data_IF_392453226730
#
_entry.id   IF_392453226730
#
_cell.length_a   1.000
_cell.length_b   1.000
_cell.length_c   1.000
_cell.angle_alpha   90.00
_cell.angle_beta   90.00
_cell.angle_gamma   90.00
#
_symmetry.space_group_name_H-M   'P 1'
#
loop_
_entity.id
_entity.type
_entity.pdbx_description
1 polymer ?
#
# COMPACT_ATOMS: atom_id res chain seq x y z
N UNK A 1 47.58 -7.86 10.59
CA UNK A 1 46.18 -9.04 10.54
C UNK A 1 45.18 -8.66 10.02
N UNK A 2 44.68 -9.01 9.12
CA UNK A 2 43.92 -8.77 7.67
C UNK A 2 42.34 -9.51 8.18
N UNK A 3 41.35 -8.85 8.48
CA UNK A 3 39.98 -9.28 8.76
C UNK A 3 39.38 -9.35 7.77
N UNK A 4 39.11 -10.37 7.52
CA UNK A 4 38.50 -11.08 6.07
C UNK A 4 36.89 -11.02 6.56
N UNK A 5 36.38 -10.31 5.48
CA UNK A 5 34.81 -10.19 5.64
C UNK A 5 33.99 -10.75 4.95
N UNK A 6 33.51 -12.42 4.30
CA UNK A 6 33.09 -12.55 3.50
C UNK A 6 31.02 -12.50 3.26
N UNK A 7 30.47 -11.77 2.90
CA UNK A 7 29.04 -11.58 2.88
C UNK A 7 29.11 -12.04 1.46
N UNK A 8 27.64 -12.76 1.56
CA UNK A 8 27.03 -13.34 0.24
C UNK A 8 26.28 -13.10 0.02
N UNK A 9 25.65 -12.02 -0.82
CA UNK A 9 24.16 -11.76 -1.23
C UNK A 9 24.01 -12.61 -2.52
N UNK A 10 22.95 -12.83 -2.85
CA UNK A 10 22.51 -14.09 -3.89
C UNK A 10 22.61 -13.63 -5.40
N UNK A 11 22.50 -12.15 -5.75
CA UNK A 11 22.65 -11.75 -6.92
C UNK A 11 23.10 -10.65 -7.37
N UNK A 12 24.54 -10.14 -6.66
CA UNK A 12 25.03 -9.03 -6.88
C UNK A 12 27.19 -9.41 -6.23
N UNK A 13 27.70 -10.01 -7.00
CA UNK A 13 29.23 -9.77 -6.56
C UNK A 13 30.04 -7.83 -6.65
N UNK A 14 29.91 -7.50 -5.25
CA UNK A 14 30.41 -5.91 -5.04
C UNK A 14 31.67 -6.75 -4.96
N UNK A 15 32.82 -5.92 -5.77
CA UNK A 15 34.00 -6.37 -5.24
C UNK A 15 34.60 -4.71 -4.41
N UNK A 16 34.66 -5.54 -3.41
CA UNK A 16 34.93 -4.31 -2.18
C UNK A 16 36.87 -4.46 -2.44
N UNK A 17 37.40 -3.06 -2.63
CA UNK A 17 39.01 -2.65 -2.75
C UNK A 17 38.98 -2.18 -1.50
N UNK A 18 39.65 -2.91 -0.14
CA UNK A 18 40.22 -2.35 1.11
C UNK A 18 40.53 -1.46 0.97
N UNK A 19 40.30 -0.35 1.69
CA UNK A 19 41.35 1.05 1.45
C UNK A 19 42.41 0.76 2.58
N UNK A 20 43.63 0.99 2.63
CA UNK A 20 44.59 0.88 3.54
C UNK A 20 44.14 1.49 4.81
N UNK A 21 44.08 1.10 5.86
CA UNK A 21 43.89 1.14 7.27
C UNK A 21 44.24 2.59 7.74
N UNK A 22 45.46 3.11 7.16
CA UNK A 22 45.88 4.31 7.06
C UNK A 22 44.82 5.47 7.98
N UNK A 23 43.71 5.56 7.44
CA UNK A 23 42.72 7.08 7.61
C UNK A 23 41.88 6.38 8.21
N UNK A 24 41.75 6.67 9.58
CA UNK A 24 40.68 6.07 10.71
C UNK A 24 39.71 6.54 10.02
N UNK A 25 39.08 7.82 10.06
CA UNK A 25 38.04 8.47 9.60
C UNK A 25 37.70 8.25 8.44
N UNK A 26 38.42 7.74 7.66
CA UNK A 26 37.81 7.18 5.99
C UNK A 26 37.07 5.50 6.17
N UNK A 27 37.95 4.80 7.17
CA UNK A 27 36.98 4.09 7.79
C UNK A 27 35.88 3.94 8.59
N UNK A 28 35.96 5.02 9.36
CA UNK A 28 34.22 4.80 10.40
C UNK A 28 33.14 5.86 9.38
N UNK A 29 34.02 6.24 8.63
CA UNK A 29 32.82 6.55 7.35
C UNK A 29 31.92 5.93 6.86
N UNK A 30 33.23 5.08 6.06
CA UNK A 30 32.71 3.98 5.32
C UNK A 30 31.57 2.49 6.16
N UNK A 31 32.27 2.98 7.44
CA UNK A 31 31.55 1.75 8.63
C UNK A 31 29.55 2.49 8.75
N UNK A 32 29.86 3.65 9.30
CA UNK A 32 28.30 4.67 9.13
C UNK A 32 27.73 4.46 8.17
N UNK A 33 28.55 5.07 6.69
CA UNK A 33 27.73 4.82 5.77
C UNK A 33 26.91 3.11 5.46
N UNK A 34 27.50 2.02 5.53
CA UNK A 34 27.55 1.06 5.74
C UNK A 34 26.24 0.46 6.70
N UNK A 35 26.52 0.77 7.60
CA UNK A 35 25.52 1.11 9.26
C UNK A 35 24.21 1.64 8.39
N UNK A 36 24.24 2.53 7.57
CA UNK A 36 23.09 3.67 7.60
C UNK A 36 22.39 2.75 6.32
N UNK A 37 22.74 2.52 5.56
CA UNK A 37 22.29 1.81 4.17
C UNK A 37 21.76 0.63 5.13
N UNK A 38 22.82 -0.21 6.14
CA UNK A 38 21.61 -1.78 6.30
C UNK A 38 20.59 -1.25 7.62
N UNK A 39 20.60 0.37 7.96
CA UNK A 39 19.35 0.56 9.17
C UNK A 39 18.23 0.71 7.91
N UNK A 40 18.65 1.09 6.44
CA UNK A 40 17.74 1.60 6.15
C UNK A 40 16.88 0.42 5.25
N UNK A 41 17.44 -0.80 5.09
CA UNK A 41 17.16 -1.82 5.10
C UNK A 41 15.92 -2.58 6.01
N UNK A 42 16.54 -2.32 7.49
CA UNK A 42 16.01 -3.15 8.54
C UNK A 42 14.61 -2.44 9.07
N UNK A 43 14.37 -1.81 8.95
CA UNK A 43 13.10 -0.89 9.03
C UNK A 43 11.80 -0.95 7.97
N UNK A 44 11.82 -1.40 6.90
CA UNK A 44 10.44 -1.83 6.29
C UNK A 44 9.76 -2.66 6.79
N UNK A 45 9.21 -1.70 8.44
CA UNK A 45 8.25 -2.50 9.12
C UNK A 45 7.23 -2.74 8.70
N UNK A 46 7.08 -4.19 8.57
CA UNK A 46 5.68 -4.98 8.16
C UNK A 46 4.58 -4.39 8.88
N UNK A 47 3.85 -3.70 7.87
CA UNK A 47 2.44 -3.73 8.34
C UNK A 47 1.38 -4.70 8.87
N UNK A 48 1.10 -4.58 10.10
CA UNK A 48 0.09 -5.20 10.76
C UNK A 48 -0.98 -5.24 9.46
N UNK A 49 -1.31 -7.20 9.26
CA UNK A 49 -2.22 -7.11 8.38
C UNK A 49 -3.31 -7.39 9.33
N UNK A 50 -4.71 -6.31 8.41
CA UNK A 50 -5.91 -6.75 9.14
C UNK A 50 -7.09 -7.62 8.81
N UNK A 51 -6.58 -8.28 7.32
CA UNK A 51 -7.61 -8.94 6.57
C UNK A 51 -6.55 -9.35 5.47
N UNK A 52 -6.48 -10.30 5.25
CA UNK A 52 -6.53 -11.38 4.14
C UNK A 52 -7.23 -11.99 3.19
N UNK A 53 -6.63 -12.05 2.27
CA UNK A 53 -7.18 -12.17 1.19
C UNK A 53 -8.83 -11.94 0.85
N UNK A 54 -9.39 -11.07 1.01
CA UNK A 54 -10.46 -10.16 1.29
C UNK A 54 -11.01 -9.62 -0.17
N UNK A 55 -12.30 -9.68 -0.06
CA UNK A 55 -12.84 -8.61 -1.56
C UNK A 55 -13.45 -7.47 -1.41
N UNK A 56 -13.44 -6.21 -1.69
CA UNK A 56 -14.48 -4.93 -1.67
C UNK A 56 -15.83 -5.24 -2.05
N UNK A 57 -16.82 -4.94 -1.70
CA UNK A 57 -17.79 -4.83 -2.21
C UNK A 57 -18.83 -3.60 -2.02
N UNK A 58 -19.35 -2.99 -3.36
CA UNK A 58 -20.33 -2.20 -3.20
C UNK A 58 -21.18 -2.89 -2.28
N UNK A 59 -22.79 -1.61 -1.84
CA UNK A 59 -24.16 -1.65 -1.91
C UNK A 59 -24.69 -2.47 -2.62
N UNK A 60 -24.16 -1.78 -3.56
CA UNK A 60 -24.95 -2.10 -5.24
C UNK A 60 -24.63 -3.46 -5.58
N UNK A 61 -23.57 -4.15 -4.78
CA UNK A 61 -23.19 -5.81 -5.40
C UNK A 61 -21.59 -5.55 -6.32
N UNK A 62 -20.86 -4.65 -6.45
CA UNK A 62 -19.95 -4.35 -7.32
C UNK A 62 -18.32 -4.62 -6.54
N UNK A 63 -17.92 -6.28 -6.82
CA UNK A 63 -16.59 -5.89 -6.36
C UNK A 63 -15.53 -5.26 -7.46
N UNK A 64 -14.57 -4.25 -6.26
CA UNK A 64 -13.41 -3.87 -7.06
C UNK A 64 -12.06 -4.59 -7.40
N UNK A 65 -12.14 -4.65 -8.27
CA UNK A 65 -11.14 -5.28 -9.47
C UNK A 65 -10.10 -5.02 -10.21
N UNK A 66 -8.83 -5.08 -9.46
CA UNK A 66 -7.75 -4.72 -9.84
C UNK A 66 -7.20 -5.71 -11.14
N UNK A 67 -6.70 -5.29 -12.42
CA UNK A 67 -6.52 -6.53 -13.11
C UNK A 67 -5.82 -5.37 -14.29
N UNK A 68 -5.26 -6.53 -15.69
CA UNK A 68 -4.93 -5.78 -16.25
C UNK A 68 -5.16 -4.31 -16.86
N UNK A 69 -6.65 -4.73 -17.04
CA UNK A 69 -7.39 -3.22 -18.06
C UNK A 69 -7.81 -2.02 -16.48
N UNK A 70 -6.77 -2.35 -15.43
CA UNK A 70 -6.86 -1.29 -14.52
C UNK A 70 -7.76 -1.66 -13.36
N UNK A 71 -8.43 -0.71 -12.81
CA UNK A 71 -9.18 -0.57 -11.33
C UNK A 71 -10.70 -0.20 -11.95
N UNK A 72 -11.52 -1.51 -11.65
CA UNK A 72 -12.79 -1.68 -11.87
C UNK A 72 -13.80 -1.88 -10.94
N UNK A 73 -15.13 -2.12 -11.23
CA UNK A 73 -16.02 -2.79 -10.31
C UNK A 73 -16.76 -3.68 -10.75
N UNK A 74 -16.61 -4.67 -10.62
CA UNK A 74 -17.51 -6.03 -11.27
C UNK A 74 -18.53 -6.85 -10.47
N UNK A 75 -19.25 -7.08 -11.13
CA UNK A 75 -20.47 -7.98 -10.47
C UNK A 75 -19.89 -9.05 -10.07
N UNK A 76 -18.98 -9.77 -10.98
CA UNK A 76 -18.68 -11.36 -10.75
C UNK A 76 -17.11 -10.90 -9.92
N UNK A 77 -17.25 -12.31 -8.91
CA UNK A 77 -16.05 -12.42 -8.42
C UNK A 77 -14.91 -12.91 -8.81
N UNK A 78 -14.12 -12.36 -8.97
CA UNK A 78 -12.94 -13.00 -10.03
C UNK A 78 -12.00 -12.95 -9.30
N UNK A 79 -10.33 -13.50 -9.30
CA UNK A 79 -9.07 -13.72 -8.59
C UNK A 79 -8.37 -12.14 -8.50
N UNK A 80 -8.69 -10.99 -9.30
CA UNK A 80 -8.32 -9.76 -9.08
C UNK A 80 -9.12 -8.96 -8.85
N UNK A 81 -10.34 -9.44 -7.59
CA UNK A 81 -11.04 -8.94 -6.51
C UNK A 81 -10.51 -9.29 -5.28
N UNK A 82 -9.62 -10.08 -4.99
CA UNK A 82 -8.83 -10.11 -3.97
C UNK A 82 -7.85 -9.08 -3.33
N UNK A 83 -8.03 -8.97 -2.19
CA UNK A 83 -7.13 -7.76 -1.61
C UNK A 83 -6.72 -8.23 -0.33
N UNK A 84 -5.76 -7.47 0.17
CA UNK A 84 -5.19 -7.85 1.03
C UNK A 84 -5.05 -6.33 1.45
N UNK A 85 -5.45 -6.24 3.28
CA UNK A 85 -5.37 -4.60 3.83
C UNK A 85 -4.43 -4.71 5.37
N UNK A 86 -3.95 -3.81 5.33
CA UNK A 86 -3.19 -3.09 6.24
C UNK A 86 -3.41 -2.49 7.56
N UNK A 87 -3.09 -2.79 8.73
CA UNK A 87 -3.39 -1.48 9.53
C UNK A 87 -2.13 -0.64 9.28
N UNK A 88 -2.02 1.06 9.37
CA UNK A 88 -0.88 1.76 9.36
C UNK A 88 -0.86 2.29 10.37
N UNK A 89 -2.21 2.93 10.98
CA UNK A 89 -2.15 3.25 12.41
C UNK A 89 -3.58 2.94 13.16
N UNK A 90 -3.24 3.11 14.19
CA UNK A 90 -4.31 2.81 15.04
C UNK A 90 -5.75 3.75 14.83
N UNK A 91 -5.96 4.82 14.38
CA UNK A 91 -6.75 6.11 13.91
C UNK A 91 -7.70 5.62 12.83
N UNK A 92 -7.81 3.91 12.37
CA UNK A 92 -8.50 3.54 11.59
C UNK A 92 -7.49 3.41 10.32
N UNK A 93 -6.09 3.97 9.91
CA UNK A 93 -5.47 4.50 8.63
C UNK A 93 -5.14 2.99 8.24
N UNK A 94 -5.48 2.92 7.12
CA UNK A 94 -5.08 1.27 6.03
C UNK A 94 -4.39 1.80 4.71
N UNK A 95 -3.84 0.85 4.30
CA UNK A 95 -3.45 0.10 3.06
C UNK A 95 -4.33 -0.71 2.31
N UNK A 96 -4.19 -0.64 1.24
CA UNK A 96 -5.30 -1.77 0.52
C UNK A 96 -4.04 -2.23 -0.33
N UNK A 97 -4.21 -3.49 -0.48
CA UNK A 97 -3.21 -3.99 -1.67
C UNK A 97 -3.79 -5.41 -2.62
N UNK A 98 -3.31 -4.52 -3.90
CA UNK A 98 -4.15 -5.95 -5.04
C UNK A 98 -3.38 -7.16 -4.68
N UNK A 99 -3.71 -8.37 -4.40
CA UNK A 99 -3.20 -9.59 -3.89
C UNK A 99 -1.93 -10.13 -5.22
N UNK A 100 -3.26 -9.73 -6.44
CA UNK A 100 -2.33 -10.78 -8.05
C UNK A 100 -1.53 -9.64 -8.39
N UNK A 101 -1.43 -8.35 -7.94
CA UNK A 101 -0.73 -6.97 -8.88
C UNK A 101 0.78 -7.19 -7.94
N UNK A 102 0.33 -7.45 -6.42
CA UNK A 102 1.58 -6.65 -5.37
C UNK A 102 1.39 -5.46 -5.38
N UNK A 103 1.06 -4.60 -6.10
CA UNK A 103 0.45 -3.09 -5.93
C UNK A 103 -0.46 -2.77 -4.78
N UNK A 104 0.01 -1.59 -3.73
CA UNK A 104 -1.11 -0.67 -3.10
C UNK A 104 -2.19 0.18 -4.08
N UNK A 105 -3.53 0.18 -3.43
CA UNK A 105 -4.68 1.53 -4.01
C UNK A 105 -4.14 2.65 -3.60
N UNK A 106 -4.11 3.60 -4.63
CA UNK A 106 -3.41 4.67 -3.87
C UNK A 106 -4.58 6.02 -4.68
N UNK A 107 -4.54 7.08 -4.43
CA UNK A 107 -5.94 8.12 -4.67
C UNK A 107 -5.08 9.57 -4.93
N UNK A 108 -4.77 10.12 -6.19
CA UNK A 108 -4.43 11.22 -5.72
C UNK A 108 -5.14 12.74 -5.41
N UNK A 109 -4.88 13.68 -5.70
CA UNK A 109 -5.58 15.07 -5.26
C UNK A 109 -6.57 15.22 -6.29
N UNK A 110 -6.57 14.79 -7.18
CA UNK A 110 -7.92 14.77 -8.04
C UNK A 110 -8.59 14.15 -7.66
N UNK A 111 -8.79 12.95 -7.10
CA UNK A 111 -9.57 11.67 -7.21
C UNK A 111 -9.09 10.36 -7.88
N UNK A 112 -8.46 10.99 -8.74
CA UNK A 112 -8.03 9.41 -9.81
C UNK A 112 -7.14 8.28 -8.70
N UNK A 113 -7.77 7.07 -8.73
CA UNK A 113 -7.49 6.15 -8.31
C UNK A 113 -6.33 5.79 -8.87
N UNK A 114 -5.03 4.38 -9.06
CA UNK A 114 -4.21 3.87 -9.25
C UNK A 114 -3.08 3.06 -8.21
N UNK A 115 -2.16 2.74 -8.81
CA UNK A 115 -1.69 1.38 -8.49
C UNK A 115 -0.30 1.67 -8.12
N UNK A 116 0.08 1.86 -6.87
CA UNK A 116 1.33 2.29 -6.35
C UNK A 116 2.53 0.99 -5.86
N UNK A 117 3.57 1.21 -6.50
CA UNK A 117 4.57 -0.11 -6.20
C UNK A 117 4.45 -0.49 -4.75
N UNK A 118 4.84 0.57 -3.78
CA UNK A 118 4.93 0.82 -2.41
C UNK A 118 3.88 1.72 -1.78
N UNK A 119 3.83 1.78 -0.27
CA UNK A 119 2.68 2.67 0.36
C UNK A 119 3.44 3.88 0.52
N UNK A 120 2.75 4.64 -0.61
CA UNK A 120 2.77 6.10 -0.27
C UNK A 120 2.26 6.70 0.51
N UNK A 121 1.84 8.52 0.77
CA UNK A 121 0.94 8.89 1.70
C UNK A 121 -0.48 8.74 1.16
N UNK A 122 -0.12 8.97 -0.31
CA UNK A 122 -1.51 8.58 -1.68
C UNK A 122 -2.37 7.47 -1.07
N UNK A 123 -1.46 6.32 -0.56
CA UNK A 123 -1.79 5.00 -0.53
C UNK A 123 -2.74 4.20 0.81
N UNK A 124 -2.78 5.41 1.62
CA UNK A 124 -3.40 5.93 2.97
C UNK A 124 -4.64 6.21 2.62
N UNK A 125 -5.69 5.46 3.31
CA UNK A 125 -7.01 5.61 3.45
C UNK A 125 -7.72 5.42 5.01
N UNK A 126 -8.56 6.28 5.31
CA UNK A 126 -8.85 5.68 6.15
C UNK A 126 -10.66 5.19 6.44
N UNK A 127 -10.58 4.22 7.22
CA UNK A 127 -12.26 3.59 7.28
C UNK A 127 -13.09 3.89 8.30
N UNK A 128 -14.01 4.30 7.85
CA UNK A 128 -15.26 5.14 9.00
C UNK A 128 -16.26 4.08 8.92
N UNK A 129 -15.90 3.72 10.36
CA UNK A 129 -17.56 2.50 9.97
C UNK A 129 -18.91 3.01 10.36
N UNK A 130 -19.54 2.64 9.78
CA UNK A 130 -21.32 3.33 9.82
C UNK A 130 -22.39 2.26 10.69
N UNK A 131 -23.55 2.79 11.05
CA UNK A 131 -24.40 2.19 11.63
C UNK A 131 -24.95 1.15 10.98
N UNK A 132 -25.22 0.92 9.45
CA UNK A 132 -25.91 0.56 8.40
C UNK A 132 -24.60 -0.61 8.68
N UNK A 133 -23.61 -1.08 9.03
CA UNK A 133 -23.06 -2.46 9.09
C UNK A 133 -21.87 -2.69 7.34
N UNK A 134 -21.90 -1.12 7.01
CA UNK A 134 -20.66 -0.88 6.11
C UNK A 134 -20.39 0.23 6.60
N UNK A 135 -18.50 0.07 5.94
CA UNK A 135 -17.64 1.58 6.20
C UNK A 135 -17.89 1.89 4.76
N UNK A 136 -16.93 3.28 5.15
CA UNK A 136 -16.36 4.01 3.75
C UNK A 136 -15.24 4.43 4.19
N UNK A 137 -14.35 4.44 3.08
CA UNK A 137 -13.12 4.49 3.35
C UNK A 137 -12.82 5.98 2.22
N UNK A 138 -11.88 6.75 3.19
CA UNK A 138 -11.65 7.98 2.23
C UNK A 138 -10.13 7.97 2.22
N UNK A 139 -9.79 8.79 1.43
CA UNK A 139 -7.78 9.12 1.12
C UNK A 139 -7.97 10.02 2.35
N UNK A 140 -6.61 9.76 3.27
CA UNK A 140 -5.77 10.18 4.39
C UNK A 140 -5.35 11.79 3.64
N UNK A 141 -4.44 12.29 2.79
CA UNK A 141 -4.45 13.15 2.67
C UNK A 141 -5.33 14.45 1.80
N UNK A 142 -6.39 13.48 1.62
CA UNK A 142 -7.32 14.38 0.63
C UNK A 142 -8.40 13.86 1.24
N UNK A 143 -9.27 14.18 2.53
CA UNK A 143 -9.71 14.02 3.36
C UNK A 143 -11.39 13.96 3.06
N UNK A 144 -11.73 15.17 1.88
CA UNK A 144 -13.02 15.39 1.19
C UNK A 144 -13.09 14.28 0.23
N UNK A 145 -12.03 13.50 -0.13
CA UNK A 145 -11.87 12.72 -1.18
C UNK A 145 -12.38 11.01 -0.97
N UNK A 146 -13.58 10.68 -1.36
CA UNK A 146 -14.09 9.10 -1.01
C UNK A 146 -14.12 8.44 -1.83
N UNK A 147 -13.23 6.90 -1.80
CA UNK A 147 -13.05 5.82 -2.63
C UNK A 147 -14.39 5.38 -3.33
N UNK A 148 -14.66 5.14 -4.49
CA UNK A 148 -16.02 4.81 -4.97
C UNK A 148 -15.89 4.43 -5.93
N UNK A 149 -17.32 3.12 -6.42
CA UNK A 149 -17.44 2.68 -7.58
C UNK A 149 -18.83 3.36 -8.21
N UNK A 150 -18.45 3.74 -9.64
CA UNK A 150 -19.94 4.43 -10.24
C UNK A 150 -20.89 3.12 -10.40
N UNK A 151 -22.23 3.26 -11.19
CA UNK A 151 -23.03 2.70 -11.78
C UNK A 151 -22.24 2.34 -12.99
N UNK A 152 -21.82 2.51 -13.61
CA UNK A 152 -20.41 1.97 -14.57
C UNK A 152 -19.78 1.35 -14.20
N UNK A 153 -19.18 1.19 -12.81
CA UNK A 153 -17.97 0.29 -12.83
C UNK A 153 -16.66 1.16 -12.84
N UNK A 154 -16.80 2.02 -12.89
CA UNK A 154 -15.88 3.10 -13.14
C UNK A 154 -15.07 3.44 -11.43
N UNK A 155 -14.08 3.47 -11.05
CA UNK A 155 -13.54 3.79 -9.90
C UNK A 155 -12.71 5.13 -9.69
N UNK A 156 -13.14 5.86 -8.81
CA UNK A 156 -12.75 7.16 -8.53
C UNK A 156 -12.69 7.91 -7.10
N UNK A 157 -12.13 8.93 -6.51
CA UNK A 157 -11.94 9.69 -5.45
C UNK A 157 -13.22 10.84 -5.88
N UNK A 158 -14.43 10.30 -4.92
CA UNK A 158 -15.59 11.22 -5.10
C UNK A 158 -15.50 12.50 -4.23
N UNK A 159 -15.89 13.92 -4.18
CA UNK A 159 -16.15 14.68 -2.96
C UNK A 159 -17.02 14.30 -2.56
N UNK A 160 -17.38 14.28 -1.11
CA UNK A 160 -18.45 14.50 0.02
C UNK A 160 -19.55 15.75 -0.68
N UNK A 161 -20.04 15.05 -1.25
CA UNK A 161 -21.03 16.45 -1.61
C UNK A 161 -23.09 16.07 -1.49
N UNK A 162 -23.02 14.72 -1.47
CA UNK A 162 -23.91 13.77 -1.35
C UNK A 162 -23.43 12.76 -0.41
N UNK A 163 -23.61 12.31 0.65
CA UNK A 163 -23.85 11.10 1.10
C UNK A 163 -25.10 10.13 0.68
N UNK A 164 -25.31 9.95 -0.68
CA UNK A 164 -26.26 8.43 -0.78
C UNK A 164 -25.46 7.33 -0.73
N UNK A 165 -25.68 6.84 0.17
CA UNK A 165 -25.65 5.34 0.55
C UNK A 165 -24.85 4.11 -0.18
N UNK A 166 -24.72 4.73 -1.42
CA UNK A 166 -24.78 4.07 -2.79
C UNK A 166 -23.16 3.56 -3.66
N UNK A 167 -22.67 4.71 -3.15
CA UNK A 167 -21.38 5.06 -4.03
C UNK A 167 -19.94 4.57 -3.05
N UNK A 168 -20.32 4.34 -1.31
CA UNK A 168 -18.94 3.73 -0.77
C UNK A 168 -18.56 2.40 -1.27
N UNK A 169 -17.48 2.30 -1.36
CA UNK A 169 -16.74 1.11 -1.42
C UNK A 169 -16.79 0.37 -0.18
N UNK A 170 -17.30 -0.99 -0.05
CA UNK A 170 -17.84 -1.65 1.49
C UNK A 170 -16.55 -2.76 1.64
N UNK A 171 -16.25 -2.57 2.58
CA UNK A 171 -15.24 -3.84 3.27
C UNK A 171 -16.35 -4.77 4.04
N UNK A 172 -16.78 -5.93 2.47
CA UNK A 172 -17.11 -6.70 3.11
C UNK A 172 -15.90 -8.16 3.34
N UNK A 173 -15.43 -7.87 4.65
CA UNK A 173 -14.70 -9.30 5.69
C UNK A 173 -15.35 -10.38 6.15
N UNK A 174 -15.41 -11.39 5.15
CA UNK A 174 -15.85 -12.88 4.80
C UNK A 174 -14.57 -13.32 5.31
#
# INVERSE_FOLDING_TARGET
>A
MVLQIKISLSSSRIFLATPPLRNIRMVLLLTLFLLYELSSTVEAKALPTKADNVTVVTKTGKHLTIGKQGITGEHSSNPYAKIKIYTVDFNGKIAIKAVKMQKYLAMDKTGKVYLAASVTNEAVFVEKKHKSGFNSIHSEPHSTKYLAISGTGSVSGITNTKTDDTLFIYLRIA
#
